data_IF_696676166340
#
_entry.id   IF_696676166340
#
_cell.length_a   1.000
_cell.length_b   1.000
_cell.length_c   1.000
_cell.angle_alpha   90.00
_cell.angle_beta   90.00
_cell.angle_gamma   90.00
#
_symmetry.space_group_name_H-M   'P 1'
#
loop_
_entity.id
_entity.type
_entity.pdbx_description
1 polymer ?
#
# COMPACT_ATOMS: atom_id res chain seq x y z
N UNK A 1 9.13 30.41 -27.20
CA UNK A 1 10.15 30.19 -25.82
C UNK A 1 9.75 29.35 -25.49
N UNK A 2 10.16 28.20 -25.57
CA UNK A 2 9.93 26.88 -24.91
C UNK A 2 10.39 26.54 -23.65
N UNK A 3 9.47 26.31 -22.79
CA UNK A 3 10.15 26.11 -21.10
C UNK A 3 10.75 24.94 -21.40
N UNK A 4 12.06 24.73 -20.82
CA UNK A 4 12.58 23.50 -20.40
C UNK A 4 11.67 22.53 -19.17
N UNK A 5 11.81 21.14 -20.36
CA UNK A 5 10.75 20.37 -19.49
C UNK A 5 11.76 19.50 -18.37
N UNK A 6 11.35 19.69 -17.02
CA UNK A 6 12.32 19.36 -15.98
C UNK A 6 12.58 17.88 -15.87
N UNK A 7 13.95 17.41 -16.04
CA UNK A 7 14.68 16.30 -16.02
C UNK A 7 13.63 15.78 -14.93
N UNK A 8 13.15 14.68 -14.87
CA UNK A 8 12.48 13.78 -14.17
C UNK A 8 13.51 13.50 -13.05
N UNK A 9 13.91 13.93 -12.14
CA UNK A 9 14.42 13.45 -10.39
C UNK A 9 13.85 11.96 -10.74
N UNK A 10 14.80 10.97 -10.82
CA UNK A 10 15.03 9.80 -10.70
C UNK A 10 13.94 9.24 -9.14
N UNK A 11 12.70 8.95 -9.03
CA UNK A 11 12.09 9.02 -8.22
C UNK A 11 11.97 7.43 -7.54
N UNK A 12 12.70 6.80 -6.42
CA UNK A 12 12.74 5.67 -5.43
C UNK A 12 11.85 4.62 -6.06
N UNK A 13 12.24 3.53 -6.76
CA UNK A 13 11.15 2.23 -7.26
C UNK A 13 11.37 1.23 -6.33
N UNK A 14 9.87 0.79 -5.42
CA UNK A 14 10.28 -0.60 -5.42
C UNK A 14 9.71 -1.84 -6.18
N UNK A 15 9.95 -3.03 -5.92
CA UNK A 15 9.32 -4.34 -6.15
C UNK A 15 8.97 -5.00 -4.79
N UNK A 16 7.35 -5.14 -5.23
CA UNK A 16 6.64 -6.37 -3.86
C UNK A 16 6.42 -7.79 -5.27
N UNK A 17 6.94 -8.44 -4.13
CA UNK A 17 6.22 -9.59 -4.41
C UNK A 17 4.93 -10.27 -4.17
N UNK A 18 4.06 -10.62 -5.11
CA UNK A 18 2.74 -11.07 -4.73
C UNK A 18 2.86 -12.36 -3.90
N UNK A 19 2.48 -12.46 -2.83
CA UNK A 19 2.39 -14.22 -2.99
C UNK A 19 0.98 -14.54 -2.60
N UNK A 20 0.62 -15.32 -3.41
CA UNK A 20 -1.14 -15.78 -3.62
C UNK A 20 -1.81 -14.75 -4.39
N UNK A 21 -3.30 -15.13 -4.43
CA UNK A 21 -4.31 -14.27 -5.67
C UNK A 21 -4.05 -12.72 -5.21
N UNK A 22 -4.27 -11.76 -6.19
CA UNK A 22 -4.13 -10.51 -6.35
C UNK A 22 -4.16 -9.76 -7.68
N UNK A 23 -5.28 -9.20 -7.64
CA UNK A 23 -5.91 -8.07 -8.68
C UNK A 23 -5.42 -6.98 -8.46
N UNK A 24 -4.10 -6.06 -8.81
CA UNK A 24 -4.66 -4.23 -8.80
C UNK A 24 -6.18 -4.19 -9.57
N UNK A 25 -6.24 -4.49 -10.31
CA UNK A 25 -7.52 -3.99 -11.11
C UNK A 25 -8.95 -3.93 -10.55
N UNK A 26 -9.18 -5.35 -8.91
CA UNK A 26 -9.87 -5.90 -8.21
C UNK A 26 -9.87 -4.28 -7.11
N UNK A 27 -8.59 -4.45 -6.65
CA UNK A 27 -8.20 -3.05 -5.75
C UNK A 27 -8.61 -1.75 -6.27
N UNK A 28 -8.29 -1.30 -7.09
CA UNK A 28 -8.82 -0.02 -8.13
C UNK A 28 -10.31 0.19 -7.96
N UNK A 29 -11.17 -1.14 -8.56
CA UNK A 29 -12.08 -0.96 -8.27
C UNK A 29 -13.16 -0.74 -7.07
N UNK A 30 -12.19 -1.57 -5.84
CA UNK A 30 -12.87 -0.94 -4.70
C UNK A 30 -12.61 -0.16 -4.07
N UNK A 31 -11.38 0.79 -4.39
CA UNK A 31 -11.05 1.81 -4.14
C UNK A 31 -11.82 3.59 -4.85
N UNK A 32 -12.49 3.03 -6.28
CA UNK A 32 -12.90 3.99 -6.81
C UNK A 32 -14.26 4.96 -6.04
N UNK A 33 -14.69 3.78 -5.35
CA UNK A 33 -16.30 3.91 -4.95
C UNK A 33 -15.97 4.55 -3.05
N UNK A 34 -14.59 4.63 -2.58
CA UNK A 34 -14.05 5.03 -1.37
C UNK A 34 -13.19 6.35 -1.07
N UNK A 35 -12.35 6.75 -2.20
CA UNK A 35 -11.09 7.31 -1.92
C UNK A 35 -11.64 8.56 -2.09
N UNK A 36 -10.78 9.55 -1.95
CA UNK A 36 -10.83 11.02 -2.42
C UNK A 36 -9.29 11.34 -3.07
N UNK A 37 -8.32 9.81 -3.21
CA UNK A 37 -7.41 9.68 -4.73
C UNK A 37 -7.81 8.69 -5.25
N UNK A 38 -9.50 8.50 -5.55
CA UNK A 38 -9.77 7.74 -6.86
C UNK A 38 -10.47 9.07 -7.69
N UNK A 39 -9.71 10.01 -8.19
CA UNK A 39 -10.31 10.63 -9.51
C UNK A 39 -10.40 9.77 -10.37
N UNK A 40 -11.08 9.72 -11.45
CA UNK A 40 -11.60 9.16 -12.41
C UNK A 40 -10.52 9.14 -13.60
N UNK A 41 -9.91 10.26 -13.48
CA UNK A 41 -8.94 11.28 -14.30
C UNK A 41 -7.76 10.96 -13.80
N UNK A 42 -7.40 10.30 -12.82
CA UNK A 42 -5.90 9.51 -11.77
C UNK A 42 -5.99 8.16 -12.55
N UNK A 43 -7.02 7.92 -13.35
CA UNK A 43 -7.14 6.68 -13.59
C UNK A 43 -6.89 6.69 -15.10
N UNK A 44 -5.94 7.43 -16.18
CA UNK A 44 -6.09 7.53 -17.34
C UNK A 44 -5.48 6.41 -17.98
N UNK A 45 -4.87 5.49 -17.31
CA UNK A 45 -3.60 4.50 -17.51
C UNK A 45 -4.73 3.27 -16.90
N UNK A 46 -5.06 2.22 -17.78
CA UNK A 46 -5.53 0.85 -16.87
C UNK A 46 -4.60 0.16 -16.28
N UNK A 47 -4.68 -0.24 -15.31
CA UNK A 47 -4.19 -1.23 -14.58
C UNK A 47 -2.86 -0.11 -13.88
N UNK A 48 -2.83 0.95 -13.71
CA UNK A 48 -2.24 1.83 -13.22
C UNK A 48 -3.24 2.76 -11.50
N UNK A 49 -2.43 2.16 -10.25
CA UNK A 49 -2.87 3.06 -9.39
C UNK A 49 -2.17 3.83 -8.93
N UNK A 50 -2.90 5.27 -8.62
CA UNK A 50 -1.85 6.50 -8.06
C UNK A 50 -2.81 6.86 -6.86
N UNK A 51 -1.79 7.26 -5.90
CA UNK A 51 -1.99 7.25 -4.43
C UNK A 51 -1.52 8.51 -3.66
N UNK A 52 -2.07 9.08 -3.00
CA UNK A 52 -1.24 9.99 -2.26
C UNK A 52 -1.86 10.50 -0.82
N UNK A 53 -1.21 10.51 0.01
CA UNK A 53 -1.03 10.03 1.29
C UNK A 53 -0.23 10.00 2.85
N UNK A 54 -0.73 11.24 3.61
CA UNK A 54 0.07 11.12 5.13
C UNK A 54 0.91 10.11 5.73
N UNK A 55 2.70 10.30 5.41
CA UNK A 55 3.45 8.22 5.37
C UNK A 55 2.79 8.14 7.45
N UNK A 56 3.10 7.30 7.75
CA UNK A 56 2.99 7.08 8.74
C UNK A 56 4.24 7.06 9.92
N UNK A 57 4.16 8.33 10.82
CA UNK A 57 5.07 7.98 12.27
C UNK A 57 5.63 9.45 12.02
N UNK A 58 5.85 10.17 10.81
CA UNK A 58 6.14 11.28 10.67
C UNK A 58 5.42 12.11 9.60
N UNK A 59 4.03 11.71 9.22
CA UNK A 59 3.15 12.51 8.23
C UNK A 59 3.39 13.42 7.91
N UNK A 60 4.30 13.22 6.54
CA UNK A 60 4.94 14.00 5.50
C UNK A 60 3.66 13.20 4.34
N UNK A 61 3.41 14.42 3.47
CA UNK A 61 2.36 14.09 2.45
C UNK A 61 3.27 12.95 1.11
N UNK A 62 3.06 12.04 1.08
CA UNK A 62 3.86 11.47 -0.10
C UNK A 62 2.69 11.03 -1.34
N UNK A 63 3.54 10.49 -2.25
CA UNK A 63 2.47 9.53 -3.10
C UNK A 63 3.46 8.62 -3.71
N UNK A 64 2.25 7.62 -4.61
CA UNK A 64 2.63 6.42 -5.32
C UNK A 64 2.22 5.90 -6.24
N UNK A 65 2.70 5.36 -7.41
CA UNK A 65 2.33 4.88 -8.71
C UNK A 65 2.64 3.45 -8.67
N UNK A 66 1.50 3.11 -8.77
CA UNK A 66 1.33 1.44 -8.60
C UNK A 66 1.08 0.65 -9.75
N UNK A 67 1.63 -0.21 -10.21
CA UNK A 67 1.51 -1.07 -11.35
C UNK A 67 1.72 -2.77 -11.15
N UNK A 68 1.04 -3.24 -11.94
CA UNK A 68 1.09 -5.01 -11.78
C UNK A 68 1.49 -5.64 -12.58
N UNK A 69 3.04 -6.45 -12.77
CA UNK A 69 3.04 -7.06 -13.90
C UNK A 69 2.94 -8.15 -13.66
N UNK A 70 2.44 -9.06 -14.85
CA UNK A 70 2.02 -10.66 -14.60
C UNK A 70 3.29 -11.20 -14.58
N UNK A 71 2.75 -13.20 -13.85
CA UNK A 71 3.74 -13.66 -13.31
C UNK A 71 4.73 -13.95 -14.52
N UNK A 72 6.01 -13.97 -14.68
CA UNK A 72 7.21 -14.78 -15.59
C UNK A 72 7.53 -13.60 -16.24
N UNK A 73 6.90 -12.09 -16.23
CA UNK A 73 7.83 -11.29 -16.52
C UNK A 73 8.96 -10.75 -15.81
N UNK A 74 10.20 -10.97 -15.59
CA UNK A 74 11.27 -10.63 -15.47
C UNK A 74 11.46 -9.43 -15.76
N UNK A 75 11.52 -8.17 -15.04
CA UNK A 75 11.87 -6.82 -15.58
C UNK A 75 13.65 -6.60 -14.60
N UNK A 76 14.13 -7.06 -16.05
CA UNK A 76 15.60 -6.86 -15.60
C UNK A 76 15.63 -5.04 -16.16
N UNK A 77 15.34 -4.14 -15.21
CA UNK A 77 15.72 -2.84 -15.96
C UNK A 77 17.01 -2.54 -14.45
N UNK A 78 18.21 -2.81 -15.50
CA UNK A 78 19.33 -2.40 -14.93
C UNK A 78 19.05 -0.47 -15.06
N UNK A 79 18.86 -0.33 -13.19
CA UNK A 79 19.84 1.00 -13.46
C UNK A 79 21.08 1.47 -12.82
N UNK A 80 21.48 2.23 -13.56
CA UNK A 80 23.31 2.83 -13.00
C UNK A 80 23.04 3.75 -12.32
N UNK A 81 23.89 4.06 -11.44
CA UNK A 81 23.57 5.60 -10.84
C UNK A 81 25.05 6.44 -11.25
N UNK A 82 24.52 7.30 -11.52
CA UNK A 82 25.80 8.06 -12.48
C UNK A 82 25.81 8.46 -14.25
N UNK A 83 25.78 9.85 -14.12
CA UNK A 83 25.84 9.72 -16.18
C UNK A 83 27.56 9.28 -16.19
N UNK A 84 28.36 8.80 -17.41
CA UNK A 84 28.84 9.62 -18.48
C UNK A 84 28.38 10.41 -19.33
N UNK A 85 29.20 11.45 -19.43
CA UNK A 85 29.24 12.82 -20.43
C UNK A 85 29.05 12.00 -22.30
N UNK A 86 28.79 12.47 -22.96
CA UNK A 86 27.93 11.35 -24.70
C UNK A 86 29.47 10.70 -25.19
N UNK A 87 29.30 9.02 -25.30
CA UNK A 87 30.40 9.08 -26.31
C UNK A 87 29.48 9.33 -27.45
N UNK A 88 29.93 10.11 -28.32
CA UNK A 88 29.68 10.43 -29.56
C UNK A 88 30.22 9.20 -30.33
N UNK A 89 29.42 8.42 -31.47
CA UNK A 89 30.11 7.48 -32.06
C UNK A 89 30.67 7.93 -33.46
N UNK A 90 31.20 6.97 -33.60
CA UNK A 90 32.54 6.88 -35.16
C UNK A 90 32.25 6.82 -36.21
N UNK A 91 32.96 7.70 -37.08
CA UNK A 91 32.88 7.39 -38.58
C UNK A 91 34.64 7.16 -38.49
N UNK A 92 34.56 6.05 -39.51
CA UNK A 92 36.03 5.76 -40.08
C UNK A 92 36.05 6.85 -41.05
N UNK A 93 37.14 7.35 -41.66
CA UNK A 93 37.86 7.61 -42.47
C UNK A 93 39.31 7.96 -42.63
N UNK A 94 40.46 7.06 -43.16
CA UNK A 94 41.69 7.64 -43.70
C UNK A 94 42.59 8.44 -43.07
N UNK A 95 43.64 7.74 -42.91
CA UNK A 95 45.11 8.63 -43.53
C UNK A 95 45.66 9.69 -42.49
N UNK A 96 46.88 9.47 -41.72
CA UNK A 96 48.01 10.53 -41.65
C UNK A 96 48.95 10.94 -40.58
N UNK A 97 49.38 10.05 -40.24
CA UNK A 97 50.68 10.29 -39.53
C UNK A 97 51.23 11.52 -38.04
N UNK A 98 51.94 11.16 -37.57
CA UNK A 98 52.97 11.77 -36.99
C UNK A 98 52.66 12.05 -35.36
N UNK A 99 53.33 11.36 -34.53
CA UNK A 99 53.80 11.99 -32.84
C UNK A 99 54.78 13.23 -33.05
N UNK A 100 55.46 14.05 -31.98
CA UNK A 100 55.17 13.62 -30.35
C UNK A 100 55.39 14.82 -29.21
N UNK A 101 55.79 14.76 -28.10
CA UNK A 101 56.26 15.59 -27.10
C UNK A 101 55.42 16.67 -26.81
N UNK A 102 55.57 16.96 -25.03
CA UNK A 102 57.09 16.65 -24.06
C UNK A 102 55.77 17.33 -22.89
N UNK A 103 56.66 16.69 -22.03
CA UNK A 103 57.29 17.39 -20.66
C UNK A 103 56.87 17.95 -19.56
N UNK A 104 57.04 17.80 -17.94
CA UNK A 104 57.42 17.58 -16.62
C UNK A 104 58.51 18.82 -16.49
N UNK A 105 58.37 19.29 -15.24
CA UNK A 105 59.16 18.95 -14.44
C UNK A 105 58.59 19.02 -12.83
N UNK A 106 58.79 18.83 -11.70
CA UNK A 106 58.81 19.58 -10.12
C UNK A 106 59.74 20.40 -9.60
N UNK A 107 59.66 20.23 -8.52
CA UNK A 107 59.77 19.45 -7.31
C UNK A 107 59.00 20.11 -6.01
N UNK A 108 58.95 19.47 -4.33
CA UNK A 108 59.22 18.47 -3.85
C UNK A 108 58.43 18.22 -2.50
N UNK A 109 57.98 17.33 -2.13
CA UNK A 109 58.24 16.86 -0.15
C UNK A 109 57.62 17.43 0.41
N UNK A 110 56.54 17.45 1.32
CA UNK A 110 56.41 16.20 1.97
C UNK A 110 55.52 15.73 3.06
N UNK A 111 54.96 15.05 3.43
CA UNK A 111 53.33 15.08 4.54
C UNK A 111 52.43 14.19 4.46
N UNK A 112 52.58 12.67 4.94
CA UNK A 112 51.92 11.72 5.66
C UNK A 112 50.43 11.53 4.81
N UNK A 113 50.44 9.60 4.95
CA UNK A 113 49.03 8.90 5.01
C UNK A 113 48.34 8.56 4.06
N UNK A 114 48.90 7.96 3.53
CA UNK A 114 47.59 6.48 3.23
C UNK A 114 46.20 6.31 3.66
N UNK A 115 45.61 6.35 2.20
CA UNK A 115 44.54 5.28 2.28
C UNK A 115 44.35 5.02 1.04
N UNK A 116 44.59 3.87 -0.14
CA UNK A 116 44.09 3.11 -1.31
C UNK A 116 43.21 2.05 -0.38
N UNK A 117 41.65 2.73 -1.34
CA UNK A 117 40.81 0.96 -0.64
C UNK A 117 41.37 -0.02 -1.43
N UNK A 118 41.48 -1.11 -0.74
CA UNK A 118 41.31 -2.65 -1.46
C UNK A 118 39.93 -2.79 -1.82
N UNK A 119 40.09 -4.34 -2.96
CA UNK A 119 38.81 -4.87 -3.37
C UNK A 119 38.49 -5.91 -2.54
N UNK A 120 36.95 -5.24 -2.98
CA UNK A 120 36.01 -6.70 -2.43
C UNK A 120 35.26 -7.16 -4.05
N UNK A 121 35.92 -8.03 -4.50
CA UNK A 121 35.31 -9.44 -4.11
C UNK A 121 33.58 -10.19 -4.08
N UNK A 122 33.03 -9.56 -4.65
CA UNK A 122 31.46 -10.21 -5.02
C UNK A 122 31.37 -11.25 -4.36
N UNK A 123 30.51 -12.06 -3.15
CA UNK A 123 30.05 -13.07 -2.63
C UNK A 123 28.86 -13.60 -2.83
N UNK A 124 28.11 -14.06 -3.48
CA UNK A 124 26.50 -14.79 -3.61
C UNK A 124 27.04 -15.95 -2.76
N UNK A 125 26.36 -16.27 -1.32
CA UNK A 125 25.59 -17.39 -1.13
C UNK A 125 24.51 -18.34 -1.28
N UNK A 126 24.80 -18.99 -1.94
CA UNK A 126 23.43 -19.78 -2.40
C UNK A 126 24.18 -20.79 -1.73
N UNK A 127 23.32 -21.98 -0.54
CA UNK A 127 24.13 -23.43 0.39
C UNK A 127 22.91 -23.91 0.16
N UNK A 128 23.51 -25.10 -1.05
CA UNK A 128 22.86 -26.41 -1.57
C UNK A 128 24.45 -26.81 -2.05
N UNK A 129 24.61 -28.62 -1.74
CA UNK A 129 25.88 -29.16 -1.17
C UNK A 129 26.30 -29.42 -2.51
N UNK A 130 27.54 -28.89 -2.97
CA UNK A 130 28.50 -29.10 -4.68
C UNK A 130 28.87 -30.02 -4.82
N UNK A 131 28.88 -30.81 -6.01
CA UNK A 131 29.17 -31.99 -6.27
C UNK A 131 30.50 -31.45 -6.96
N UNK A 132 31.50 -31.48 -7.44
CA UNK A 132 32.78 -30.57 -7.82
C UNK A 132 33.12 -31.00 -9.32
N UNK A 133 32.52 -31.61 -10.26
CA UNK A 133 33.25 -32.14 -11.14
C UNK A 133 32.81 -31.40 -12.66
N UNK A 134 32.30 -30.61 -12.86
CA UNK A 134 32.18 -30.18 -14.00
C UNK A 134 32.06 -28.41 -14.37
N UNK A 135 32.80 -27.74 -15.39
CA UNK A 135 32.77 -26.60 -15.67
C UNK A 135 31.73 -26.05 -16.84
N UNK A 136 30.78 -25.26 -15.79
CA UNK A 136 30.81 -23.93 -17.00
C UNK A 136 30.19 -24.46 -18.77
N UNK A 137 28.71 -24.22 -18.52
CA UNK A 137 28.09 -24.26 -19.83
C UNK A 137 26.41 -23.33 -19.50
N UNK A 138 26.38 -21.72 -19.01
CA UNK A 138 25.33 -20.88 -19.27
C UNK A 138 24.78 -21.60 -20.26
N UNK A 139 23.17 -22.24 -20.17
CA UNK A 139 22.36 -22.50 -20.94
C UNK A 139 20.99 -21.40 -20.23
N UNK A 140 20.82 -20.22 -21.06
CA UNK A 140 19.12 -19.59 -21.10
C UNK A 140 18.61 -20.89 -20.61
N UNK A 141 17.54 -20.80 -19.81
CA UNK A 141 16.68 -21.65 -19.39
C UNK A 141 15.59 -20.22 -19.24
N UNK A 142 14.17 -20.72 -19.89
CA UNK A 142 12.61 -20.17 -19.50
C UNK A 142 12.54 -20.35 -18.41
N UNK A 143 12.18 -19.13 -17.80
CA UNK A 143 11.87 -18.70 -16.07
C UNK A 143 10.81 -20.08 -15.74
N UNK A 144 11.31 -20.94 -15.23
CA UNK A 144 10.46 -21.79 -14.27
C UNK A 144 9.39 -20.69 -13.60
N UNK A 145 7.97 -21.00 -14.18
CA UNK A 145 7.24 -19.60 -12.76
C UNK A 145 7.47 -20.36 -11.80
N UNK A 146 7.38 -19.82 -10.60
CA UNK A 146 7.11 -20.82 -8.87
C UNK A 146 6.01 -20.75 -9.19
N UNK A 147 5.25 -21.59 -8.98
CA UNK A 147 3.92 -22.42 -8.74
C UNK A 147 3.06 -21.32 -7.74
N UNK A 148 2.67 -21.04 -7.76
CA UNK A 148 1.57 -20.01 -7.45
C UNK A 148 2.29 -18.25 -7.11
N UNK A 149 3.03 -18.15 -7.83
CA UNK A 149 3.84 -16.73 -8.18
C UNK A 149 2.79 -16.10 -8.81
N UNK A 150 1.92 -14.47 -8.55
CA UNK A 150 0.90 -14.00 -8.88
C UNK A 150 1.41 -12.52 -9.51
N UNK A 151 2.83 -12.41 -9.82
CA UNK A 151 3.29 -11.13 -10.39
C UNK A 151 4.03 -10.60 -9.90
N UNK A 152 4.59 -9.70 -9.86
CA UNK A 152 4.99 -8.30 -8.73
C UNK A 152 4.35 -7.59 -8.77
N UNK A 153 4.15 -6.22 -7.85
CA UNK A 153 3.92 -5.08 -8.23
C UNK A 153 4.84 -4.43 -7.69
N UNK A 154 5.13 -3.45 -8.60
CA UNK A 154 5.90 -2.27 -8.92
C UNK A 154 5.12 -1.22 -8.45
N UNK A 155 6.35 -0.09 -7.15
CA UNK A 155 6.02 1.05 -6.66
C UNK A 155 6.79 2.11 -7.24
N UNK A 156 6.27 2.96 -7.63
CA UNK A 156 7.30 4.24 -8.02
C UNK A 156 6.79 5.28 -6.58
N UNK A 157 7.93 5.66 -5.82
CA UNK A 157 7.40 6.53 -4.56
C UNK A 157 7.99 8.24 -5.10
N UNK A 158 7.12 9.06 -5.54
CA UNK A 158 7.38 10.19 -5.35
C UNK A 158 7.49 10.76 -4.06
N UNK A 159 8.48 10.25 -3.11
CA UNK A 159 9.05 10.85 -1.67
C UNK A 159 10.83 10.90 -1.90
N UNK A 160 11.10 11.48 -0.73
CA UNK A 160 12.67 11.70 -0.64
C UNK A 160 12.98 10.25 -0.23
N UNK A 161 14.31 9.49 -0.88
CA UNK A 161 14.87 8.48 -1.02
C UNK A 161 14.74 7.74 0.59
N UNK A 162 14.95 8.53 1.11
CA UNK A 162 14.64 7.89 2.80
C UNK A 162 13.81 7.20 3.15
N UNK A 163 12.58 8.37 2.64
CA UNK A 163 11.06 7.64 3.14
C UNK A 163 10.58 6.11 2.05
N UNK A 164 11.41 6.23 1.46
CA UNK A 164 11.00 5.26 0.47
C UNK A 164 10.55 3.91 0.88
N UNK A 165 11.53 3.07 1.92
CA UNK A 165 11.39 1.96 2.53
C UNK A 165 9.94 2.31 3.18
N UNK A 166 9.49 3.26 4.03
CA UNK A 166 8.31 3.15 4.87
C UNK A 166 7.00 3.48 4.06
N UNK A 167 7.25 4.22 2.75
CA UNK A 167 5.86 4.17 2.10
C UNK A 167 5.93 2.81 1.59
N UNK A 168 6.91 2.02 1.27
CA UNK A 168 6.81 0.60 0.42
C UNK A 168 5.90 -0.05 1.36
N UNK A 169 6.42 -0.03 2.53
CA UNK A 169 5.83 -0.98 3.46
C UNK A 169 4.21 -0.50 3.77
N UNK A 170 3.96 0.99 4.16
CA UNK A 170 2.29 1.74 4.00
C UNK A 170 1.67 0.90 2.39
N UNK A 171 2.03 1.18 1.20
CA UNK A 171 1.30 0.55 0.23
C UNK A 171 0.96 -0.68 -0.05
N UNK A 172 2.12 -1.36 0.71
CA UNK A 172 2.02 -3.54 0.53
C UNK A 172 0.84 -4.07 1.85
N UNK A 173 0.90 -2.58 2.94
CA UNK A 173 -0.24 -3.03 3.94
C UNK A 173 -1.80 -2.22 3.60
N UNK A 174 -1.66 -1.64 2.68
CA UNK A 174 -3.01 -0.84 2.16
C UNK A 174 -2.95 -1.44 1.18
N UNK A 175 -2.51 -2.49 0.16
CA UNK A 175 -2.89 -3.76 -0.18
C UNK A 175 -3.21 -4.97 -0.06
N UNK A 176 -2.87 -5.25 1.18
CA UNK A 176 -2.76 -6.54 1.89
C UNK A 176 -1.61 -7.24 1.04
N UNK A 177 -0.55 -7.00 0.69
CA UNK A 177 0.80 -7.36 0.22
C UNK A 177 1.77 -8.05 0.86
N UNK A 178 1.43 -7.37 2.04
CA UNK A 178 2.63 -7.24 3.30
C UNK A 178 1.78 -8.74 4.07
N UNK A 179 0.85 -9.28 3.72
CA UNK A 179 0.34 -10.62 4.54
C UNK A 179 0.18 -11.80 3.21
N UNK A 180 0.86 -13.16 3.70
CA UNK A 180 1.21 -13.99 3.04
C UNK A 180 -0.39 -14.54 2.03
N UNK A 181 -1.19 -14.08 1.01
CA UNK A 181 -2.13 -14.73 0.53
C UNK A 181 -2.01 -15.72 0.16
N UNK A 182 -1.26 -16.78 -0.02
CA UNK A 182 -0.67 -18.24 -0.61
C UNK A 182 -1.78 -19.03 0.11
N UNK A 183 -1.70 -18.81 1.55
CA UNK A 183 -3.09 -19.61 2.12
C UNK A 183 -4.90 -19.10 1.73
N UNK A 184 -4.94 -18.19 1.42
CA UNK A 184 -6.19 -17.31 1.75
C UNK A 184 -7.27 -18.33 0.75
N UNK A 185 -6.91 -18.58 -0.41
CA UNK A 185 -7.11 -19.47 -0.91
C UNK A 185 -7.91 -21.16 -0.91
N UNK A 186 -7.14 -21.38 0.10
CA UNK A 186 -7.13 -22.40 1.41
C UNK A 186 -8.23 -22.69 2.14
N UNK A 187 -8.88 -21.57 2.61
CA UNK A 187 -10.13 -21.07 2.83
C UNK A 187 -11.46 -21.61 1.90
N UNK A 188 -11.63 -21.73 0.50
CA UNK A 188 -12.44 -22.21 -0.31
C UNK A 188 -12.68 -23.61 -0.01
N UNK A 189 -11.44 -24.72 0.33
CA UNK A 189 -11.21 -25.52 0.67
C UNK A 189 -11.86 -26.80 1.81
N UNK A 190 -12.24 -25.53 2.86
CA UNK A 190 -12.26 -25.55 4.06
C UNK A 190 -14.35 -25.03 4.05
N UNK A 191 -14.53 -24.21 3.33
CA UNK A 191 -15.82 -23.36 3.58
C UNK A 191 -16.21 -22.71 1.92
N UNK A 192 -17.59 -23.69 1.60
CA UNK A 192 -17.93 -23.75 0.24
C UNK A 192 -18.36 -22.06 0.19
N UNK A 193 -18.91 -21.78 1.10
CA UNK A 193 -19.83 -20.00 1.01
C UNK A 193 -18.09 -18.83 0.42
N UNK A 194 -17.17 -19.56 0.99
CA UNK A 194 -15.81 -18.86 1.35
C UNK A 194 -15.09 -19.32 -0.22
N UNK A 195 -15.50 -20.21 -0.92
CA UNK A 195 -14.72 -21.05 -2.43
C UNK A 195 -15.64 -19.91 -3.30
N UNK A 196 -17.02 -19.71 -3.02
CA UNK A 196 -18.36 -19.01 -4.41
C UNK A 196 -17.66 -18.01 -3.98
N UNK A 197 -17.42 -16.72 -3.00
CA UNK A 197 -16.80 -15.63 -2.87
C UNK A 197 -15.73 -15.82 -3.20
N UNK A 198 -14.46 -16.28 -3.01
CA UNK A 198 -13.27 -16.04 -3.60
C UNK A 198 -13.30 -16.11 -5.05
N UNK A 199 -14.22 -17.28 -6.03
CA UNK A 199 -14.66 -17.18 -7.23
C UNK A 199 -15.32 -15.88 -7.79
N UNK A 200 -16.22 -15.55 -7.30
CA UNK A 200 -16.97 -13.92 -7.71
C UNK A 200 -15.96 -12.84 -7.70
N UNK A 201 -15.28 -12.93 -6.48
CA UNK A 201 -14.20 -12.13 -6.40
C UNK A 201 -12.75 -11.94 -6.49
N UNK A 202 -12.51 -12.84 -7.43
CA UNK A 202 -10.82 -13.26 -7.66
C UNK A 202 -10.17 -11.94 -7.74
N UNK A 203 -9.06 -12.36 -7.26
CA UNK A 203 -7.90 -11.41 -7.00
C UNK A 203 -7.94 -10.46 -5.95
N UNK A 204 -9.45 -10.06 -5.17
CA UNK A 204 -9.79 -9.35 -4.31
C UNK A 204 -9.23 -9.61 -3.21
N UNK A 205 -8.25 -8.68 -2.33
CA UNK A 205 -7.88 -8.58 -0.92
C UNK A 205 -8.60 -7.18 -0.71
N UNK A 206 -7.82 -7.43 1.06
CA UNK A 206 -8.77 -5.87 1.80
C UNK A 206 -7.85 -4.89 1.31
N UNK A 207 -8.45 -3.54 0.62
CA UNK A 207 -8.46 -2.83 0.05
C UNK A 207 -8.37 -2.10 1.42
N UNK A 208 -7.18 -1.57 2.08
CA UNK A 208 -7.02 -1.19 3.59
C UNK A 208 -6.96 0.92 3.42
N UNK A 209 -7.28 1.78 4.40
CA UNK A 209 -7.01 3.09 4.64
C UNK A 209 -5.17 3.15 4.53
N UNK A 210 -5.04 4.10 4.28
CA UNK A 210 -3.87 4.69 3.98
C UNK A 210 -3.21 4.27 5.60
N UNK A 211 -3.69 4.50 7.07
CA UNK A 211 -3.10 4.38 8.52
C UNK A 211 -4.58 4.01 9.48
N UNK A 212 -4.17 3.54 10.95
CA UNK A 212 -5.51 3.82 11.57
C UNK A 212 -5.69 5.27 11.57
N UNK A 213 -4.99 6.27 11.45
CA UNK A 213 -5.25 7.76 12.00
C UNK A 213 -6.86 7.79 11.04
N UNK A 214 -6.28 7.35 9.44
CA UNK A 214 -7.23 7.97 8.84
C UNK A 214 -8.76 6.85 8.53
N UNK A 215 -8.65 6.14 9.05
CA UNK A 215 -9.58 5.00 9.42
C UNK A 215 -10.55 5.55 10.51
N UNK A 216 -9.67 6.21 11.83
CA UNK A 216 -10.59 6.48 12.60
C UNK A 216 -11.16 7.94 12.41
N UNK A 217 -10.18 8.88 11.41
CA UNK A 217 -11.22 9.71 11.16
C UNK A 217 -12.44 9.52 10.28
N UNK A 218 -12.55 8.41 9.44
CA UNK A 218 -13.51 8.25 8.58
C UNK A 218 -14.59 7.35 9.60
N UNK A 219 -14.55 6.39 11.00
CA UNK A 219 -15.25 5.91 11.67
C UNK A 219 -16.13 6.92 12.09
N UNK A 220 -14.90 8.60 12.72
CA UNK A 220 -16.07 9.55 13.20
C UNK A 220 -16.74 9.93 12.59
N UNK A 221 -16.32 10.42 11.53
CA UNK A 221 -17.05 10.67 10.30
C UNK A 221 -18.42 10.18 9.28
N UNK A 222 -18.14 8.83 9.33
CA UNK A 222 -19.25 8.10 9.32
C UNK A 222 -20.43 7.63 10.55
N UNK A 223 -20.15 7.91 11.52
CA UNK A 223 -20.99 7.53 12.73
C UNK A 223 -22.28 8.47 12.77
N UNK A 224 -23.29 7.77 12.53
CA UNK A 224 -24.97 8.95 12.56
C UNK A 224 -25.04 9.73 11.47
N UNK A 225 -24.61 9.12 10.38
CA UNK A 225 -24.47 10.28 9.40
C UNK A 225 -24.79 8.98 8.01
N UNK A 226 -25.37 9.60 6.93
CA UNK A 226 -25.30 8.81 5.36
C UNK A 226 -24.36 8.63 4.66
N UNK A 227 -24.23 7.76 4.32
CA UNK A 227 -22.67 7.26 3.26
C UNK A 227 -22.03 8.31 2.68
N UNK A 228 -22.97 8.78 1.83
CA UNK A 228 -22.87 9.86 0.85
C UNK A 228 -22.43 10.76 1.77
N UNK A 229 -22.99 11.54 3.08
CA UNK A 229 -22.55 12.51 3.46
C UNK A 229 -21.32 12.64 4.37
N UNK A 230 -21.17 11.66 4.67
CA UNK A 230 -19.88 11.15 5.64
C UNK A 230 -18.58 11.43 4.60
N UNK A 231 -18.95 10.96 2.99
CA UNK A 231 -17.74 10.73 2.23
C UNK A 231 -17.95 12.63 1.44
N UNK A 232 -18.52 13.22 1.33
CA UNK A 232 -18.76 14.56 1.34
C UNK A 232 -17.57 15.05 2.06
N UNK A 233 -18.25 15.13 3.23
CA UNK A 233 -17.63 15.55 4.61
C UNK A 233 -15.45 15.26 4.41
N UNK A 234 -15.07 14.06 4.21
CA UNK A 234 -14.26 13.18 4.14
C UNK A 234 -13.71 14.36 3.20
N UNK A 235 -14.27 14.44 1.48
CA UNK A 235 -13.70 14.99 0.41
C UNK A 235 -13.20 16.27 0.71
N UNK A 236 -14.21 16.72 1.55
CA UNK A 236 -13.99 18.65 2.18
C UNK A 236 -12.78 18.70 2.75
N UNK A 237 -12.48 17.75 3.68
CA UNK A 237 -11.88 17.66 4.53
C UNK A 237 -10.20 18.14 3.99
N UNK A 238 -10.34 16.80 2.64
CA UNK A 238 -8.76 16.90 2.34
C UNK A 238 -9.00 17.78 0.83
N UNK A 239 -10.01 18.30 0.66
CA UNK A 239 -9.59 19.31 -0.63
C UNK A 239 -9.22 21.00 0.28
N UNK A 240 -9.44 21.19 1.42
CA UNK A 240 -9.14 22.21 2.15
C UNK A 240 -7.88 22.37 3.35
N UNK A 241 -8.09 20.97 3.53
CA UNK A 241 -7.01 21.04 4.79
C UNK A 241 -6.03 19.72 4.32
N UNK A 242 -5.99 19.13 3.39
CA UNK A 242 -5.43 17.89 3.15
C UNK A 242 -3.82 18.74 1.83
N UNK A 243 -3.41 17.52 1.32
CA UNK A 243 -2.27 18.64 0.43
C UNK A 243 -2.21 17.74 -0.97
N UNK A 244 -1.69 18.35 -2.08
CA UNK A 244 -2.05 17.91 -3.70
C UNK A 244 -0.28 17.27 -3.71
N UNK A 245 -0.53 16.35 -4.19
CA UNK A 245 1.29 15.42 -4.03
C UNK A 245 0.68 15.46 -6.07
N UNK A 246 2.22 15.54 -6.38
CA UNK A 246 2.19 15.34 -8.00
C UNK A 246 2.81 14.24 -8.04
N UNK A 247 1.97 12.82 -8.62
CA UNK A 247 2.27 11.33 -8.28
C UNK A 247 2.43 10.45 -10.23
N UNK A 248 3.67 10.72 -10.52
CA UNK A 248 3.60 10.52 -12.23
C UNK A 248 2.99 11.33 -13.20
N UNK A 249 3.20 12.37 -12.74
CA UNK A 249 2.30 13.66 -13.51
C UNK A 249 1.30 13.94 -13.06
N UNK A 250 0.48 13.48 -12.44
CA UNK A 250 -0.71 13.34 -11.95
C UNK A 250 -0.88 14.23 -10.44
N UNK A 251 -2.40 15.39 -10.19
CA UNK A 251 -2.16 16.01 -8.93
C UNK A 251 -3.12 14.88 -8.26
N UNK A 252 -3.08 14.21 -7.26
CA UNK A 252 -3.35 13.58 -6.29
C UNK A 252 -3.70 14.29 -4.72
N UNK A 253 -4.83 14.28 -4.47
CA UNK A 253 -5.41 14.68 -3.44
C UNK A 253 -4.73 13.69 -1.75
N UNK A 254 -3.94 13.98 -1.00
CA UNK A 254 -3.80 13.81 0.19
C UNK A 254 -4.99 14.34 1.14
N UNK A 255 -5.05 12.99 1.98
CA UNK A 255 -5.84 13.45 3.65
C UNK A 255 -4.94 14.12 4.02
N UNK A 256 -5.35 15.09 5.10
CA UNK A 256 -4.69 15.94 6.10
C UNK A 256 -4.03 15.66 7.04
N UNK A 257 -2.76 16.11 7.29
CA UNK A 257 -1.92 15.17 8.32
C UNK A 257 -2.69 15.18 10.25
N UNK A 258 -2.56 14.43 10.84
CA UNK A 258 -2.52 14.70 12.37
C UNK A 258 -2.48 15.94 12.62
N UNK A 259 -1.20 16.73 12.57
CA UNK A 259 -1.24 17.83 13.21
C UNK A 259 -2.34 18.87 12.51
N UNK A 260 -2.66 18.61 11.62
CA UNK A 260 -3.65 19.66 10.51
C UNK A 260 -5.18 19.85 11.37
N UNK A 261 -5.04 17.62 11.64
CA UNK A 261 -6.71 17.96 12.01
C UNK A 261 -6.51 18.13 13.97
N UNK A 262 -5.87 18.09 13.85
CA UNK A 262 -5.91 18.58 15.92
C UNK A 262 -6.03 19.84 16.01
N UNK A 263 -5.29 20.62 15.08
CA UNK A 263 -6.28 22.34 15.15
C UNK A 263 -7.12 22.67 13.98
N UNK A 264 -8.18 21.45 13.69
CA UNK A 264 -9.11 21.64 12.67
C UNK A 264 -9.81 22.82 13.21
N UNK A 265 -10.35 24.30 12.46
CA UNK A 265 -11.16 25.36 13.07
C UNK A 265 -12.53 24.58 12.89
N UNK A 266 -13.51 25.28 13.30
CA UNK A 266 -14.69 25.22 12.60
C UNK A 266 -15.14 24.86 11.51
N UNK A 267 -16.19 23.92 10.83
CA UNK A 267 -16.26 22.77 9.63
C UNK A 267 -17.70 23.36 9.52
N UNK A 268 -18.07 24.07 8.57
CA UNK A 268 -19.49 24.12 8.33
C UNK A 268 -20.47 23.18 8.45
N UNK A 269 -21.51 23.15 8.86
CA UNK A 269 -22.27 21.23 9.05
C UNK A 269 -22.02 20.44 9.49
N UNK A 270 -20.18 20.17 9.77
CA UNK A 270 -19.79 19.68 11.00
C UNK A 270 -20.07 20.33 12.62
N UNK A 271 -20.96 19.06 12.83
CA UNK A 271 -21.24 19.36 14.80
C UNK A 271 -19.94 19.31 15.52
N UNK A 272 -19.77 20.35 16.22
CA UNK A 272 -18.62 20.41 16.97
C UNK A 272 -18.37 19.20 18.20
N UNK A 273 -19.24 18.52 18.13
CA UNK A 273 -18.43 16.96 19.26
C UNK A 273 -18.14 16.26 17.96
N UNK A 274 -18.10 16.07 16.69
CA UNK A 274 -17.21 15.51 15.86
C UNK A 274 -15.98 16.31 15.64
N UNK A 275 -15.84 17.67 15.53
CA UNK A 275 -14.80 18.29 15.62
C UNK A 275 -14.26 18.01 16.99
N UNK A 276 -14.12 17.65 17.87
CA UNK A 276 -13.79 17.41 19.24
C UNK A 276 -13.17 15.71 19.18
N UNK A 277 -14.16 14.83 18.35
CA UNK A 277 -13.54 13.64 18.26
C UNK A 277 -12.35 13.31 17.20
N UNK A 278 -12.85 14.17 15.80
CA UNK A 278 -11.62 14.30 14.90
C UNK A 278 -10.29 14.77 15.54
N UNK A 279 -10.23 15.59 16.63
CA UNK A 279 -9.13 16.27 17.25
C UNK A 279 -8.46 15.63 18.29
N UNK A 280 -9.29 14.13 18.50
CA UNK A 280 -8.84 13.21 19.61
C UNK A 280 -7.47 12.38 18.61
N UNK A 281 -8.82 11.65 17.78
CA UNK A 281 -8.12 10.72 16.91
C UNK A 281 -6.52 11.61 16.11
N UNK A 282 -6.56 13.20 15.95
CA UNK A 282 -5.72 12.98 15.63
C UNK A 282 -4.35 13.78 16.71
N UNK A 283 -4.37 13.86 17.44
CA UNK A 283 -4.01 13.81 18.75
C UNK A 283 -3.08 12.23 19.29
N UNK A 284 -3.95 11.22 19.30
CA UNK A 284 -4.03 9.57 19.26
C UNK A 284 -2.98 9.57 18.67
N UNK A 285 -3.19 10.04 17.11
CA UNK A 285 -2.29 9.60 16.01
C UNK A 285 -0.57 10.65 16.61
N UNK A 286 -0.72 11.50 16.76
CA UNK A 286 0.09 12.47 17.06
C UNK A 286 1.41 11.89 18.45
N UNK A 287 0.99 11.06 19.13
CA UNK A 287 1.55 10.57 20.29
C UNK A 287 1.24 9.08 20.25
N UNK A 288 1.60 8.89 18.77
CA UNK A 288 1.93 7.33 18.35
C UNK A 288 0.63 6.16 18.63
N UNK A 289 0.04 6.26 19.50
CA UNK A 289 -1.44 5.60 19.69
C UNK A 289 -2.22 4.83 18.52
N UNK A 290 -1.81 5.62 17.34
CA UNK A 290 -2.18 5.13 16.33
C UNK A 290 -1.23 4.05 15.13
N UNK A 291 0.02 3.44 15.90
CA UNK A 291 0.71 3.02 14.89
C UNK A 291 0.12 1.45 14.63
N UNK A 292 0.30 1.03 13.28
CA UNK A 292 -0.15 0.02 12.28
C UNK A 292 0.69 -1.25 13.02
N UNK A 293 2.14 -1.37 13.16
CA UNK A 293 2.77 -2.62 13.32
C UNK A 293 2.57 -2.64 14.81
N UNK A 294 2.64 -1.74 15.77
CA UNK A 294 2.10 -2.20 16.89
C UNK A 294 0.85 -2.61 17.65
N UNK A 295 -0.07 -2.17 16.60
CA UNK A 295 -1.10 -2.34 16.63
C UNK A 295 -1.80 -3.94 16.42
N UNK A 296 -0.92 -4.49 15.11
CA UNK A 296 -1.43 -5.73 14.76
C UNK A 296 -0.23 -6.56 15.36
N UNK A 297 1.09 -6.47 16.31
CA UNK A 297 1.65 -6.93 17.17
C UNK A 297 1.29 -7.36 18.07
N UNK A 298 0.31 -6.96 18.94
CA UNK A 298 -0.83 -7.04 20.07
C UNK A 298 -1.94 -8.09 19.77
N UNK A 299 -2.37 -8.73 21.57
CA UNK A 299 -3.22 -9.37 21.38
C UNK A 299 -4.61 -9.17 20.93
N UNK A 300 -5.39 -9.30 20.12
CA UNK A 300 -6.35 -8.51 19.31
C UNK A 300 -7.20 -7.25 20.49
N UNK A 301 -7.85 -8.67 21.61
CA UNK A 301 -8.37 -7.56 22.50
C UNK A 301 -7.57 -6.66 23.63
N UNK A 302 -6.66 -6.39 23.37
CA UNK A 302 -5.74 -5.40 24.18
C UNK A 302 -5.68 -4.08 23.35
N UNK A 303 -5.61 -4.47 21.81
CA UNK A 303 -5.17 -3.25 20.77
C UNK A 303 -6.55 -2.66 20.40
N UNK A 304 -7.76 -3.95 21.03
CA UNK A 304 -9.47 -3.26 20.56
C UNK A 304 -9.17 -2.34 21.98
N UNK A 305 -8.84 -2.62 22.82
CA UNK A 305 -9.42 -1.87 24.31
C UNK A 305 -8.22 -0.54 24.26
N UNK A 306 -6.94 -0.78 23.96
CA UNK A 306 -6.32 0.94 23.69
C UNK A 306 -7.42 1.85 22.00
N UNK A 307 -7.25 0.97 21.60
CA UNK A 307 -8.02 2.16 20.46
C UNK A 307 -9.77 2.46 21.22
N UNK A 308 -10.51 1.54 22.39
CA UNK A 308 -11.47 2.31 22.75
C UNK A 308 -11.21 3.68 24.03
N UNK A 309 -10.02 3.75 23.96
CA UNK A 309 -9.47 5.18 25.06
C UNK A 309 -10.17 6.01 24.58
N UNK A 310 -9.16 6.10 22.64
CA UNK A 310 -9.36 7.39 22.10
C UNK A 310 -10.85 7.51 21.94
N UNK A 311 -11.53 9.25 22.46
CA UNK A 311 -12.58 10.00 22.69
C UNK A 311 -13.56 9.36 21.39
N UNK A 312 -14.47 9.13 21.56
CA UNK A 312 -15.36 9.11 19.85
C UNK A 312 -15.16 7.42 19.51
N UNK A 313 -14.18 6.57 19.96
CA UNK A 313 -13.96 5.08 19.12
C UNK A 313 -14.90 4.77 20.25
N UNK A 314 -15.82 3.71 19.84
CA UNK A 314 -16.96 2.73 19.80
C UNK A 314 -16.12 1.75 19.74
N UNK A 315 -16.61 -0.03 20.07
CA UNK A 315 -16.15 -1.15 19.86
C UNK A 315 -16.17 -1.97 17.93
N UNK A 316 -17.30 -1.06 17.59
CA UNK A 316 -17.34 -1.37 16.03
C UNK A 316 -16.00 -0.56 15.55
N UNK A 317 -15.53 0.97 16.05
CA UNK A 317 -14.83 1.60 14.91
C UNK A 317 -13.30 1.17 15.70
N UNK A 318 -13.36 0.87 16.63
CA UNK A 318 -11.81 0.08 17.12
C UNK A 318 -11.50 -1.12 16.25
N UNK A 319 -12.70 -2.03 15.98
CA UNK A 319 -12.37 -3.14 15.04
C UNK A 319 -12.52 -2.79 13.40
N UNK A 320 -13.21 -1.54 13.08
CA UNK A 320 -12.49 -1.07 12.09
C UNK A 320 -11.87 -0.61 12.15
N UNK A 321 -10.85 -0.06 12.98
CA UNK A 321 -9.46 0.85 12.86
C UNK A 321 -8.46 -0.59 12.74
N UNK A 322 -8.90 -1.66 13.51
CA UNK A 322 -7.89 -2.26 13.76
C UNK A 322 -7.82 -3.07 12.20
N UNK A 323 -8.56 -3.63 12.13
CA UNK A 323 -9.00 -4.91 10.58
C UNK A 323 -8.90 -3.48 9.18
N UNK A 324 -9.00 -2.52 9.41
CA UNK A 324 -9.05 -1.69 7.90
C UNK A 324 -7.70 -0.48 8.25
N UNK A 325 -7.77 -0.05 9.17
CA UNK A 325 -6.42 1.02 9.16
C UNK A 325 -4.84 0.11 9.29
N UNK A 326 -4.93 -0.51 10.27
CA UNK A 326 -3.81 -1.17 10.66
C UNK A 326 -3.83 -2.50 9.88
N UNK A 327 -4.80 -3.01 9.53
CA UNK A 327 -5.09 -4.42 8.96
C UNK A 327 -4.58 -5.65 9.18
N UNK A 328 -4.86 -5.70 10.29
CA UNK A 328 -4.83 -7.39 11.46
C UNK A 328 -5.64 -8.16 10.69
N UNK A 329 -4.76 -9.17 10.19
CA UNK A 329 -5.78 -10.39 8.91
C UNK A 329 -6.64 -11.16 9.83
N UNK A 330 -6.65 -11.31 10.66
CA UNK A 330 -7.04 -12.25 12.11
C UNK A 330 -8.23 -11.91 13.24
N UNK A 331 -9.05 -10.30 12.42
CA UNK A 331 -10.19 -10.26 13.73
C UNK A 331 -11.32 -10.21 12.86
N UNK A 332 -12.61 -10.96 14.05
CA UNK A 332 -13.86 -11.26 13.67
C UNK A 332 -14.58 -10.17 14.41
N UNK A 333 -15.12 -9.20 13.22
CA UNK A 333 -15.70 -8.11 13.72
C UNK A 333 -17.37 -8.13 14.35
N UNK A 334 -17.45 -8.37 15.82
CA UNK A 334 -18.35 -8.85 16.51
C UNK A 334 -19.20 -7.67 17.02
N UNK A 335 -18.77 -6.61 16.82
CA UNK A 335 -19.68 -5.49 16.14
C UNK A 335 -20.74 -4.64 15.11
N UNK A 336 -20.01 -5.47 13.75
CA UNK A 336 -20.73 -5.29 12.59
C UNK A 336 -21.94 -5.69 12.32
N UNK A 337 -23.18 -5.14 12.75
CA UNK A 337 -24.15 -5.98 12.56
C UNK A 337 -24.36 -6.74 10.90
N UNK A 338 -23.98 -5.05 9.97
CA UNK A 338 -23.72 -5.83 8.23
C UNK A 338 -23.23 -7.05 7.82
N UNK A 339 -21.84 -7.53 8.41
CA UNK A 339 -21.49 -8.12 8.69
C UNK A 339 -22.06 -10.17 8.92
N UNK A 340 -22.46 -9.45 10.33
CA UNK A 340 -23.66 -10.64 10.59
C UNK A 340 -25.01 -10.88 9.88
N UNK A 341 -25.32 -10.02 9.40
CA UNK A 341 -26.51 -9.95 7.99
C UNK A 341 -25.75 -10.77 6.80
N UNK A 342 -24.98 -10.31 6.34
CA UNK A 342 -24.19 -11.19 5.41
C UNK A 342 -23.97 -12.19 5.25
N UNK A 343 -23.54 -13.03 6.63
CA UNK A 343 -23.16 -13.90 6.86
C UNK A 343 -24.42 -14.99 7.16
N UNK A 344 -25.27 -14.17 7.46
CA UNK A 344 -26.50 -15.56 8.09
C UNK A 344 -27.18 -15.62 6.66
N UNK A 345 -27.04 -14.57 5.45
CA UNK A 345 -27.92 -14.88 4.30
C UNK A 345 -26.93 -15.68 3.20
N UNK A 346 -25.59 -15.35 3.41
CA UNK A 346 -24.72 -16.64 2.66
C UNK A 346 -24.80 -17.80 3.35
N UNK A 347 -24.85 -17.84 4.47
CA UNK A 347 -24.83 -19.54 4.89
C UNK A 347 -26.15 -19.88 5.48
N UNK A 348 -27.10 -19.31 5.30
CA UNK A 348 -28.84 -19.95 4.98
C UNK A 348 -29.42 -20.07 6.36
N UNK A 349 -28.52 -18.61 7.03
CA UNK A 349 -28.75 -19.05 8.72
C UNK A 349 -30.15 -17.96 9.28
N UNK A 350 -30.73 -18.43 10.30
CA UNK A 350 -32.00 -18.21 11.19
C UNK A 350 -31.30 -16.62 11.51
N UNK A 351 -31.88 -15.44 11.46
CA UNK A 351 -32.06 -14.21 12.33
C UNK A 351 -31.77 -14.43 13.57
N UNK A 352 -32.35 -15.06 14.31
CA UNK A 352 -31.94 -15.83 16.20
C UNK A 352 -30.22 -16.25 16.12
N UNK A 353 -29.47 -16.37 15.31
CA UNK A 353 -28.07 -16.32 15.21
C UNK A 353 -27.56 -15.50 15.59
N UNK A 354 -27.02 -15.75 16.64
CA UNK A 354 -26.40 -14.48 17.53
C UNK A 354 -24.54 -14.49 17.06
N UNK A 355 -23.92 -13.37 17.49
CA UNK A 355 -22.68 -12.98 16.97
C UNK A 355 -21.65 -14.36 17.55
N UNK A 356 -22.15 -14.70 18.88
CA UNK A 356 -21.15 -15.74 19.35
C UNK A 356 -21.08 -17.10 18.62
N UNK A 357 -22.16 -17.55 17.93
CA UNK A 357 -22.35 -18.32 17.33
C UNK A 357 -21.51 -18.05 15.61
N UNK A 358 -22.03 -16.86 15.09
CA UNK A 358 -20.95 -16.45 14.17
C UNK A 358 -19.77 -16.07 14.00
N UNK A 359 -19.37 -15.87 15.01
CA UNK A 359 -17.55 -16.01 15.48
C UNK A 359 -17.16 -17.41 15.52
N UNK A 360 -17.47 -18.43 16.20
CA UNK A 360 -17.59 -20.28 15.79
C UNK A 360 -17.45 -20.35 14.40
N UNK A 361 -18.31 -20.19 13.26
CA UNK A 361 -18.53 -20.41 12.00
C UNK A 361 -17.00 -19.80 11.75
N UNK A 362 -17.25 -18.34 12.13
CA UNK A 362 -16.00 -17.82 11.48
C UNK A 362 -14.30 -18.49 11.67
N UNK A 363 -14.53 -19.23 12.53
CA UNK A 363 -12.79 -20.10 13.29
C UNK A 363 -12.57 -21.00 11.83
N UNK A 364 -13.43 -20.91 11.11
CA UNK A 364 -12.62 -21.77 9.78
C UNK A 364 -11.95 -20.76 8.91
N UNK A 365 -12.23 -19.75 9.48
CA UNK A 365 -11.05 -18.66 8.13
C UNK A 365 -9.96 -18.18 8.67
N UNK A 366 -9.99 -18.77 9.68
CA UNK A 366 -8.30 -18.71 10.29
C UNK A 366 -7.29 -19.05 9.76
N UNK A 367 -5.89 -17.85 9.38
CA UNK A 367 -5.95 -16.56 10.25
C UNK A 367 -6.51 -15.41 9.52
N UNK A 368 -7.13 -15.37 8.88
CA UNK A 368 -7.60 -14.41 7.71
C UNK A 368 -9.40 -13.86 7.84
N UNK A 369 -9.71 -13.83 8.86
CA UNK A 369 -11.19 -13.67 9.40
C UNK A 369 -11.48 -12.52 8.92
N UNK A 370 -10.52 -11.69 9.10
CA UNK A 370 -10.79 -10.16 8.76
C UNK A 370 -10.65 -9.85 7.17
N UNK A 371 -10.21 -10.67 6.16
CA UNK A 371 -10.28 -10.81 4.97
C UNK A 371 -11.32 -11.48 4.33
N UNK A 372 -11.84 -12.72 5.28
CA UNK A 372 -13.33 -13.47 4.48
C UNK A 372 -14.33 -12.37 5.23
N UNK A 373 -14.28 -11.59 6.21
CA UNK A 373 -15.37 -10.87 6.38
C UNK A 373 -14.96 -9.01 5.53
N UNK A 374 -14.33 -8.89 5.28
CA UNK A 374 -14.53 -7.83 3.86
C UNK A 374 -15.17 -8.76 2.36
N UNK A 375 -14.91 -9.83 2.19
CA UNK A 375 -15.33 -10.40 1.11
C UNK A 375 -16.63 -10.38 1.15
N UNK A 376 -17.91 -11.14 2.68
CA UNK A 376 -18.99 -10.82 2.80
C UNK A 376 -19.67 -9.75 2.52
N UNK A 377 -18.91 -8.82 3.30
CA UNK A 377 -19.10 -7.09 2.77
C UNK A 377 -19.34 -6.94 1.52
N UNK A 378 -18.47 -6.66 0.99
CA UNK A 378 -18.12 -6.27 -0.52
C UNK A 378 -19.40 -6.84 -1.46
N UNK A 379 -19.06 -8.62 -1.17
CA UNK A 379 -20.51 -9.05 -1.99
C UNK A 379 -21.99 -8.76 -1.62
N UNK A 380 -22.16 -8.16 -0.70
CA UNK A 380 -23.41 -7.64 -0.37
C UNK A 380 -23.52 -6.17 -0.68
N UNK A 381 -22.74 -5.70 -0.35
CA UNK A 381 -22.72 -4.09 -0.23
C UNK A 381 -22.42 -3.37 -1.86
N UNK A 382 -22.18 -4.51 -3.02
CA UNK A 382 -21.68 -4.12 -4.50
C UNK A 382 -23.10 -3.45 -4.97
N UNK A 383 -24.29 -3.57 -4.38
CA UNK A 383 -25.60 -3.57 -5.12
C UNK A 383 -25.81 -1.93 -4.78
N UNK A 384 -25.88 -1.57 -3.36
CA UNK A 384 -26.09 -0.33 -2.62
C UNK A 384 -25.28 0.88 -2.78
N UNK A 385 -23.88 0.62 -2.73
CA UNK A 385 -22.92 1.76 -2.24
C UNK A 385 -22.79 2.24 -4.11
N UNK A 386 -23.17 1.71 -5.26
CA UNK A 386 -22.59 1.86 -6.62
C UNK A 386 -23.76 2.62 -6.87
N UNK A 387 -24.79 2.51 -6.48
CA UNK A 387 -26.10 3.67 -6.83
C UNK A 387 -26.35 4.50 -6.21
N UNK A 388 -26.21 4.69 -4.52
CA UNK A 388 -25.24 5.72 -3.69
C UNK A 388 -24.02 6.24 -4.62
N UNK A 389 -23.45 6.18 -4.97
CA UNK A 389 -22.18 6.80 -5.24
C UNK A 389 -22.44 7.31 -6.33
N UNK A 390 -23.42 6.71 -7.45
CA UNK A 390 -23.53 7.19 -9.02
C UNK A 390 -24.51 8.19 -9.12
N UNK A 391 -25.36 8.01 -7.78
CA UNK A 391 -26.43 8.99 -7.75
C UNK A 391 -26.28 10.42 -7.06
N UNK A 392 -25.25 10.26 -6.30
CA UNK A 392 -24.51 11.77 -5.55
C UNK A 392 -23.77 12.79 -6.56
#
# INVERSE_FOLDING_TARGET
MTAPILARTELPTGEIAVRGPFELSAATRFLAGFGPAGRPDAASERGVLRLAFPSDGDWRHVGATIRQRPPGQLGTDVFTTGSPGPALAGSSDASGAVSPLLSFPGPGLSGRSSHGPASATTATFTTGPADPDRPGRTSSTAGSSVPGSFGTVEVEVSAPVESAGRVLAQVSRMLSLDVDGSRFTGLGFRDPVMAGLQARRAGLRPVLFSSPYEAGCWAVLAQGMRFSQAMRFRRRLAERYGKVVDVGGYRVLSFPAPGVIADLPFEPGLADFRTARLRAVAKAAAEGHLDSAELRAMPVADALERLREIPGIGQFSAEQILARGAGHPDLFPRADVRLHHAMREEYGLLDSVGPADLELLAGAWRPYRSWAALLLRVDRDAVPIMEEVMAA
#
